data_IF_345490097695
#
_entry.id   IF_345490097695
#
_cell.length_a   1.000
_cell.length_b   1.000
_cell.length_c   1.000
_cell.angle_alpha   90.00
_cell.angle_beta   90.00
_cell.angle_gamma   90.00
#
_symmetry.space_group_name_H-M   'P 1'
#
loop_
_entity.id
_entity.type
_entity.pdbx_description
1 polymer ?
#
# COMPACT_ATOMS: atom_id res chain seq x y z
N UNK A 1 7.66 -4.15 -0.53
CA UNK A 1 8.16 -2.44 -0.85
C UNK A 1 7.11 -1.29 -0.68
N UNK A 2 5.93 -1.84 -0.96
CA UNK A 2 4.60 -0.68 -0.25
C UNK A 2 4.69 -0.02 0.70
N UNK A 3 4.76 -1.19 1.64
CA UNK A 3 4.57 -0.04 3.01
C UNK A 3 5.69 0.42 3.85
N UNK A 4 7.22 0.46 3.25
CA UNK A 4 8.47 1.33 3.40
C UNK A 4 7.84 2.55 2.98
N UNK A 5 7.14 2.53 1.78
CA UNK A 5 6.60 3.71 1.27
C UNK A 5 5.96 4.77 2.13
N UNK A 6 4.88 4.00 2.76
CA UNK A 6 3.82 5.08 3.51
C UNK A 6 4.44 5.49 4.70
N UNK A 7 5.90 4.68 5.24
CA UNK A 7 6.88 5.62 6.32
C UNK A 7 7.37 6.70 5.76
N UNK A 8 8.09 6.17 4.60
CA UNK A 8 9.15 7.54 4.08
C UNK A 8 7.90 8.71 3.54
N UNK A 9 6.65 8.74 3.21
CA UNK A 9 5.69 9.59 2.64
C UNK A 9 5.02 10.28 4.13
N UNK A 10 4.99 9.39 4.94
CA UNK A 10 4.74 10.19 6.68
C UNK A 10 5.75 10.68 6.93
N UNK A 11 7.01 10.42 7.18
CA UNK A 11 8.35 10.64 7.58
C UNK A 11 9.09 12.18 6.94
N UNK A 12 8.83 12.59 4.92
CA UNK A 12 9.02 13.50 4.73
C UNK A 12 8.29 14.57 5.32
N UNK A 13 7.01 14.80 5.57
CA UNK A 13 6.71 15.65 5.79
C UNK A 13 6.79 16.39 7.15
N UNK A 14 6.66 15.17 8.34
CA UNK A 14 7.21 15.37 9.48
C UNK A 14 8.44 15.87 9.77
N UNK A 15 9.58 15.73 8.80
CA UNK A 15 10.82 16.34 8.73
C UNK A 15 10.85 17.57 8.71
N UNK A 16 9.88 17.74 7.60
CA UNK A 16 9.33 19.48 6.64
C UNK A 16 9.29 19.97 8.09
N UNK A 17 8.48 19.82 8.81
CA UNK A 17 7.61 20.69 10.05
C UNK A 17 6.61 20.94 9.54
N UNK A 18 6.13 20.20 7.77
CA UNK A 18 5.00 20.54 6.96
C UNK A 18 3.73 20.12 7.57
N UNK A 19 2.54 21.01 7.85
CA UNK A 19 1.48 20.63 8.26
C UNK A 19 0.47 19.93 6.98
N UNK A 20 0.79 21.08 5.88
CA UNK A 20 0.06 20.55 4.97
C UNK A 20 0.69 19.91 3.81
N UNK A 21 2.08 19.39 3.77
CA UNK A 21 2.61 18.34 3.36
C UNK A 21 1.81 16.60 4.21
N UNK A 22 1.79 17.07 5.49
CA UNK A 22 1.20 15.55 6.27
C UNK A 22 -0.52 15.82 5.65
N UNK A 23 -1.33 16.68 5.23
CA UNK A 23 -2.49 16.80 4.80
C UNK A 23 -2.59 16.32 3.72
N UNK A 24 -1.49 15.95 2.32
CA UNK A 24 -1.64 15.14 1.42
C UNK A 24 -1.20 13.88 1.59
N UNK A 25 -0.75 13.19 2.77
CA UNK A 25 -0.26 11.77 2.91
C UNK A 25 -1.42 11.42 3.09
N UNK A 26 -2.83 11.19 3.19
CA UNK A 26 -4.39 10.18 3.52
C UNK A 26 -4.16 9.78 2.10
N UNK A 27 -4.58 10.76 0.82
CA UNK A 27 -4.77 10.80 -0.44
C UNK A 27 -3.55 9.97 -1.16
N UNK A 28 -2.41 10.41 -1.25
CA UNK A 28 -1.42 10.03 -1.24
C UNK A 28 -1.27 8.08 -1.12
N UNK A 29 -1.54 7.95 0.28
CA UNK A 29 -1.30 6.50 0.97
C UNK A 29 -2.53 5.91 0.27
N UNK A 30 -3.49 6.23 0.31
CA UNK A 30 -4.99 6.00 -1.09
C UNK A 30 -4.77 5.43 -1.80
N UNK A 31 -3.91 6.32 -2.95
CA UNK A 31 -3.40 6.12 -4.13
C UNK A 31 -2.26 4.98 -4.31
N UNK A 32 -1.62 4.84 -3.42
CA UNK A 32 -0.68 3.87 -3.32
C UNK A 32 -1.04 2.17 -3.10
N UNK A 33 -2.19 2.51 -2.05
CA UNK A 33 -2.97 1.30 -2.12
C UNK A 33 -3.99 0.11 -2.97
N UNK A 34 -4.36 1.71 -3.46
CA UNK A 34 -5.20 1.36 -4.89
C UNK A 34 -4.39 0.82 -6.10
N UNK A 35 -3.22 0.94 -6.01
CA UNK A 35 -2.19 0.88 -7.30
C UNK A 35 -1.64 -0.69 -6.58
N UNK A 36 -1.46 -0.94 -5.61
CA UNK A 36 -0.46 -2.02 -5.05
C UNK A 36 -2.14 -3.31 -5.25
N UNK A 37 -3.27 -2.99 -4.95
CA UNK A 37 -4.30 -3.80 -5.20
C UNK A 37 -4.28 -3.77 -6.98
N UNK A 38 -4.52 -3.26 -7.46
CA UNK A 38 -4.72 -3.51 -8.91
C UNK A 38 -3.54 -4.39 -9.38
N UNK A 39 -2.15 -4.36 -9.01
CA UNK A 39 -1.10 -4.49 -9.35
C UNK A 39 -1.11 -6.17 -9.20
N UNK A 40 -1.56 -6.47 -7.61
CA UNK A 40 -2.56 -7.57 -7.59
C UNK A 40 -3.16 -8.33 -7.99
N UNK A 41 -4.14 -7.93 -8.46
CA UNK A 41 -4.99 -8.36 -9.74
C UNK A 41 -4.76 -8.46 -10.77
N UNK A 42 -3.90 -8.19 -11.36
CA UNK A 42 -2.96 -8.22 -12.38
C UNK A 42 -2.09 -9.90 -12.85
N UNK A 43 -0.96 -9.77 -11.59
CA UNK A 43 -0.53 -10.97 -11.03
C UNK A 43 -1.38 -11.97 -10.92
N UNK A 44 -2.29 -11.79 -10.39
CA UNK A 44 -3.69 -13.14 -9.88
C UNK A 44 -3.97 -13.48 -11.21
N UNK A 45 -4.35 -12.65 -12.05
CA UNK A 45 -4.61 -13.38 -13.95
C UNK A 45 -3.39 -13.66 -13.98
N UNK A 46 -2.57 -13.69 -14.52
CA UNK A 46 -1.10 -14.13 -15.02
C UNK A 46 -0.70 -15.47 -14.30
N UNK A 47 -0.59 -15.48 -13.50
CA UNK A 47 0.34 -16.41 -12.67
C UNK A 47 -0.85 -17.41 -12.03
N UNK A 48 -1.32 -18.63 -12.77
CA UNK A 48 -1.97 -20.04 -12.55
C UNK A 48 -1.15 -20.49 -11.22
N UNK A 49 -1.66 -20.60 -10.41
CA UNK A 49 -1.50 -20.69 -8.93
C UNK A 49 -1.35 -19.42 -7.97
N UNK A 50 -1.22 -18.32 -8.21
CA UNK A 50 -0.97 -17.13 -7.10
C UNK A 50 -2.12 -17.10 -6.42
N UNK A 51 -3.41 -17.54 -7.03
CA UNK A 51 -4.81 -17.96 -6.07
C UNK A 51 -4.51 -18.01 -4.90
N UNK A 52 -4.19 -19.43 -5.04
CA UNK A 52 -4.19 -20.05 -3.51
C UNK A 52 -3.01 -19.51 -2.61
N UNK A 53 -2.23 -19.01 -3.35
CA UNK A 53 -1.00 -18.56 -1.97
C UNK A 53 -1.98 -16.94 -1.58
N UNK A 54 -2.67 -16.50 -2.41
CA UNK A 54 -3.57 -15.25 -1.94
C UNK A 54 -4.81 -16.16 -0.70
N UNK A 55 -4.85 -17.38 -0.70
CA UNK A 55 -5.86 -17.40 -0.10
C UNK A 55 -5.05 -17.81 1.57
N UNK A 56 -3.83 -18.21 1.57
CA UNK A 56 -2.83 -18.73 2.55
C UNK A 56 -3.06 -17.29 3.38
N UNK A 57 -2.69 -16.15 2.73
CA UNK A 57 -2.32 -15.31 3.58
C UNK A 57 -3.05 -13.50 3.42
N UNK A 58 -4.08 -13.95 4.42
CA UNK A 58 -4.96 -13.28 4.76
C UNK A 58 -4.91 -11.67 4.66
N UNK A 59 -3.31 -11.25 5.35
CA UNK A 59 -2.89 -10.11 6.06
C UNK A 59 -2.02 -9.62 4.84
N UNK A 60 -2.04 -8.40 4.04
CA UNK A 60 -1.42 -8.46 3.06
C UNK A 60 -0.05 -7.21 3.22
N UNK A 61 -0.39 -5.99 4.22
CA UNK A 61 -0.10 -4.63 4.40
C UNK A 61 -0.49 -4.50 5.85
N UNK A 62 -1.24 -4.09 6.27
CA UNK A 62 -1.60 -3.81 7.78
C UNK A 62 -2.34 -4.85 8.16
N UNK A 63 -2.42 -4.87 9.37
CA UNK A 63 -3.75 -6.36 9.94
C UNK A 63 -4.34 -5.42 10.33
N UNK A 64 -5.45 -5.45 9.67
CA UNK A 64 -6.88 -4.58 9.76
C UNK A 64 -7.18 -3.91 8.84
N UNK A 65 -6.55 -3.48 7.71
CA UNK A 65 -6.92 -2.96 6.22
C UNK A 65 -6.83 -4.20 5.50
N UNK A 66 -7.86 -4.16 5.59
CA UNK A 66 -8.30 -5.41 3.85
C UNK A 66 -10.14 -4.46 3.53
#
# INVERSE_FOLDING_TARGET
MYAFAILLLVGTPLMLGSWWGLAWVPPMVAGVGWRAVREERALAMELPGYRAYLERVKYRFVPGVW
#
